data_IF_586408822487
#
_entry.id   IF_586408822487
#
_cell.length_a   1.000
_cell.length_b   1.000
_cell.length_c   1.000
_cell.angle_alpha   90.00
_cell.angle_beta   90.00
_cell.angle_gamma   90.00
#
_symmetry.space_group_name_H-M   'P 1'
#
loop_
_entity.id
_entity.type
_entity.pdbx_description
1 polymer ?
#
# COMPACT_ATOMS: atom_id res chain seq x y z
N UNK A 1 14.95 -50.64 21.90
CA UNK A 1 14.97 -48.97 22.55
C UNK A 1 14.31 -48.12 21.74
N UNK A 2 13.05 -47.64 21.68
CA UNK A 2 12.51 -47.06 21.03
C UNK A 2 12.65 -45.02 21.01
N UNK A 3 13.50 -44.78 19.82
CA UNK A 3 13.80 -43.60 19.62
C UNK A 3 12.62 -42.57 18.66
N UNK A 4 11.53 -43.40 18.07
CA UNK A 4 10.58 -42.37 17.55
C UNK A 4 9.54 -42.10 18.33
N UNK A 5 9.31 -41.55 18.92
CA UNK A 5 8.07 -41.22 20.12
C UNK A 5 8.49 -39.67 20.48
N UNK A 6 9.33 -38.91 20.17
CA UNK A 6 9.59 -37.27 20.27
C UNK A 6 9.32 -36.64 19.20
N UNK A 7 9.97 -37.10 18.10
CA UNK A 7 9.53 -36.55 16.68
C UNK A 7 7.85 -36.05 16.35
N UNK A 8 6.55 -36.72 16.48
CA UNK A 8 5.56 -36.76 16.03
C UNK A 8 4.97 -35.47 16.75
N UNK A 9 5.23 -35.46 17.87
CA UNK A 9 4.65 -33.90 18.81
C UNK A 9 4.91 -32.88 18.52
N UNK A 10 6.51 -32.98 18.58
CA UNK A 10 7.01 -31.65 17.83
C UNK A 10 6.83 -31.14 16.80
N UNK A 11 6.69 -32.26 15.70
CA UNK A 11 6.06 -31.44 14.46
C UNK A 11 4.27 -31.27 14.23
N UNK A 12 4.00 -32.04 15.33
CA UNK A 12 2.39 -31.47 15.48
C UNK A 12 2.59 -30.31 16.05
N UNK A 13 3.13 -29.47 17.21
CA UNK A 13 3.44 -28.45 18.00
C UNK A 13 4.20 -27.23 17.05
N UNK A 14 5.01 -27.47 15.99
CA UNK A 14 5.12 -26.64 15.06
C UNK A 14 3.92 -26.37 13.74
N UNK A 15 3.53 -27.62 13.73
CA UNK A 15 2.09 -27.33 12.80
C UNK A 15 0.65 -26.30 13.35
N UNK A 16 0.72 -26.70 14.90
CA UNK A 16 0.05 -26.09 16.12
C UNK A 16 -0.11 -24.27 15.81
N UNK A 17 1.33 -23.99 16.16
CA UNK A 17 2.00 -22.55 16.09
C UNK A 17 1.98 -21.65 14.39
N UNK A 18 1.69 -23.24 13.44
CA UNK A 18 1.34 -22.22 11.78
C UNK A 18 0.33 -21.79 11.67
N UNK A 19 -0.75 -22.53 11.96
CA UNK A 19 -2.38 -22.50 11.84
C UNK A 19 -2.88 -21.23 13.21
N UNK A 20 -2.08 -21.01 14.34
CA UNK A 20 -2.37 -19.92 14.99
C UNK A 20 -2.45 -18.94 14.22
N UNK A 21 -1.00 -18.47 13.12
CA UNK A 21 -0.38 -17.34 12.78
C UNK A 21 -1.79 -16.71 12.22
N UNK A 22 -1.90 -17.33 11.24
CA UNK A 22 -2.72 -17.33 10.11
C UNK A 22 -4.93 -16.65 10.65
N UNK A 23 -5.10 -16.83 11.90
CA UNK A 23 -5.99 -16.34 12.48
C UNK A 23 -5.99 -15.36 13.38
N UNK A 24 -4.92 -13.98 13.05
CA UNK A 24 -5.36 -12.69 13.64
C UNK A 24 -6.36 -12.41 12.65
N UNK A 25 -7.65 -12.08 13.10
CA UNK A 25 -8.86 -10.88 12.63
C UNK A 25 -7.59 -9.74 11.86
N UNK A 26 -7.60 -10.18 10.35
CA UNK A 26 -6.89 -8.86 9.96
C UNK A 26 -7.79 -7.75 10.05
N UNK A 27 -7.39 -6.60 10.89
CA UNK A 27 -8.40 -5.43 10.77
C UNK A 27 -8.66 -4.99 9.42
N UNK A 28 -10.37 -4.84 9.63
CA UNK A 28 -10.81 -4.31 8.18
C UNK A 28 -9.96 -3.22 7.43
N UNK A 29 -9.66 -4.26 6.47
CA UNK A 29 -8.93 -3.20 5.87
C UNK A 29 -9.05 -2.61 4.22
N UNK A 30 -9.03 -1.56 4.38
CA UNK A 30 -9.66 -1.01 3.06
C UNK A 30 -8.82 -1.31 1.52
N UNK A 31 -9.42 -1.29 0.61
CA UNK A 31 -8.53 -1.79 -0.27
C UNK A 31 -9.04 -0.73 -1.35
N UNK A 32 -8.08 -0.27 -2.25
CA UNK A 32 -8.51 1.06 -3.57
C UNK A 32 -7.96 0.50 -3.99
N UNK A 33 -8.11 0.49 -5.77
CA UNK A 33 -7.55 -0.09 -6.94
C UNK A 33 -7.31 1.72 -7.46
N UNK A 34 -5.81 2.12 -7.80
CA UNK A 34 -5.31 3.49 -8.02
C UNK A 34 -5.57 3.20 -9.73
N UNK A 35 -5.35 2.30 -10.65
CA UNK A 35 -5.52 2.39 -12.06
C UNK A 35 -5.00 0.67 -12.54
N UNK A 36 -5.39 0.55 -13.71
CA UNK A 36 -5.34 -0.38 -13.80
C UNK A 36 -4.77 -0.31 -15.48
N UNK A 37 -3.20 -0.67 -15.72
CA UNK A 37 -3.12 -0.86 -17.11
C UNK A 37 -2.65 -1.63 -18.05
N UNK A 38 -2.87 -2.09 -19.32
CA UNK A 38 -2.65 -2.90 -20.19
C UNK A 38 -1.27 -2.95 -20.58
N UNK A 39 -0.87 -4.01 -20.24
CA UNK A 39 0.80 -3.85 -20.99
C UNK A 39 0.88 -4.80 -22.32
N UNK A 40 2.02 -4.70 -22.74
CA UNK A 40 2.44 -5.86 -24.39
C UNK A 40 3.43 -5.88 -24.17
N UNK A 41 4.16 -7.36 -24.26
CA UNK A 41 5.35 -7.92 -24.44
C UNK A 41 5.56 -8.45 -26.13
N UNK A 42 6.12 -7.61 -26.57
CA UNK A 42 6.55 -8.13 -28.30
C UNK A 42 6.95 -9.17 -28.32
N UNK A 43 7.05 -10.02 -28.76
CA UNK A 43 7.58 -11.29 -29.41
C UNK A 43 7.94 -11.58 -30.78
N UNK A 44 8.76 -12.60 -31.21
CA UNK A 44 8.50 -13.31 -32.23
C UNK A 44 6.99 -14.02 -32.43
N UNK A 45 6.41 -13.75 -33.73
CA UNK A 45 5.21 -13.79 -34.14
C UNK A 45 3.75 -13.40 -33.45
N UNK A 46 4.41 -12.27 -32.62
CA UNK A 46 2.99 -11.73 -32.30
C UNK A 46 3.07 -10.74 -30.75
N UNK A 47 2.35 -10.02 -30.40
CA UNK A 47 2.21 -9.36 -28.96
C UNK A 47 1.64 -10.15 -28.14
N UNK A 48 1.94 -10.73 -26.76
CA UNK A 48 1.52 -11.23 -25.42
C UNK A 48 0.87 -10.15 -24.31
N UNK A 49 -0.37 -9.73 -24.12
CA UNK A 49 -0.76 -9.44 -23.89
C UNK A 49 -1.30 -9.28 -22.02
N UNK A 50 -0.92 -8.35 -21.13
CA UNK A 50 -1.18 -8.84 -19.47
C UNK A 50 -1.69 -7.47 -19.33
N UNK A 51 -2.29 -7.68 -18.07
CA UNK A 51 -2.36 -5.98 -16.90
C UNK A 51 -1.39 -5.80 -16.25
N UNK A 52 -1.90 -4.83 -15.66
CA UNK A 52 -0.39 -4.30 -14.42
C UNK A 52 -1.58 -3.20 -13.58
N UNK A 53 -1.76 -3.96 -12.55
CA UNK A 53 -2.80 -3.15 -11.15
C UNK A 53 -1.63 -2.62 -10.58
N UNK A 54 -2.54 -1.25 -9.42
CA UNK A 54 -1.64 -1.02 -8.74
C UNK A 54 -2.61 -0.46 -7.64
N UNK A 55 -2.93 -0.58 -6.12
CA UNK A 55 -3.83 -1.05 -5.29
C UNK A 55 -2.94 0.16 -4.05
N UNK A 56 -3.67 0.75 -3.20
CA UNK A 56 -3.29 0.73 -1.98
C UNK A 56 -4.03 0.26 -0.91
N UNK A 57 -3.78 -0.31 -0.01
CA UNK A 57 -4.50 -1.12 1.24
C UNK A 57 -4.05 -0.20 2.73
N UNK A 58 -4.69 -0.09 3.48
CA UNK A 58 -4.99 0.37 4.88
C UNK A 58 -6.08 -0.11 5.63
N UNK A 59 -5.87 0.22 7.04
CA UNK A 59 -6.85 0.34 7.59
C UNK A 59 -7.82 1.35 8.90
N UNK A 60 -7.48 3.02 7.59
CA UNK A 60 -7.76 3.84 8.19
C UNK A 60 -7.48 4.37 9.18
N UNK A 61 -6.32 3.59 10.11
CA UNK A 61 -5.51 4.22 11.70
C UNK A 61 -4.66 4.34 11.38
N UNK A 62 -4.07 4.53 10.41
CA UNK A 62 -2.40 5.15 10.28
C UNK A 62 -1.29 4.37 9.51
N UNK A 63 -2.14 3.37 9.54
CA UNK A 63 -1.26 2.16 8.63
C UNK A 63 -1.74 2.11 7.07
N UNK A 64 -0.81 2.07 5.79
CA UNK A 64 -1.00 2.73 4.58
C UNK A 64 -0.17 1.01 3.89
N UNK A 65 -0.62 0.78 3.12
CA UNK A 65 0.52 -0.36 1.89
C UNK A 65 0.45 0.39 0.58
N UNK A 66 1.09 -0.19 -0.30
CA UNK A 66 0.87 -0.25 -1.65
C UNK A 66 1.54 -1.28 -2.54
N UNK A 67 0.79 -1.87 -3.35
CA UNK A 67 1.12 -3.03 -4.02
C UNK A 67 1.26 -2.68 -5.99
N UNK A 68 1.74 -3.28 -6.35
CA UNK A 68 2.03 -3.56 -8.09
C UNK A 68 2.03 -4.89 -8.17
N UNK A 69 0.72 -5.12 -8.87
CA UNK A 69 0.52 -6.83 -9.53
C UNK A 69 0.57 -6.77 -11.08
N UNK A 70 1.57 -7.65 -11.87
CA UNK A 70 1.18 -7.87 -12.89
C UNK A 70 0.70 -9.34 -13.12
N UNK A 71 -0.21 -9.59 -14.21
CA UNK A 71 -0.95 -11.43 -14.74
C UNK A 71 -1.57 -11.50 -16.17
N UNK A 72 -1.92 -12.06 -16.35
CA UNK A 72 -3.19 -12.32 -17.47
C UNK A 72 -4.16 -11.74 -17.26
N UNK A 73 -4.70 -11.67 -16.66
CA UNK A 73 -5.88 -11.34 -16.08
C UNK A 73 -5.90 -10.51 -15.06
N UNK A 74 -7.72 -9.48 -15.23
CA UNK A 74 -7.44 -8.48 -14.12
C UNK A 74 -7.52 -8.90 -13.01
N UNK A 75 -8.79 -9.95 -12.75
CA UNK A 75 -8.52 -10.15 -10.70
C UNK A 75 -7.51 -10.94 -10.41
N UNK A 76 -6.49 -11.05 -10.83
CA UNK A 76 -5.05 -12.08 -10.55
C UNK A 76 -4.20 -10.81 -10.43
N UNK A 77 -4.01 -9.58 -11.92
CA UNK A 77 -3.25 -8.77 -10.93
C UNK A 77 -3.41 -7.88 -9.98
N UNK A 78 -4.94 -7.89 -9.28
CA UNK A 78 -4.90 -7.50 -8.07
C UNK A 78 -4.85 -7.93 -6.98
N UNK A 79 -5.30 -8.95 -7.25
CA UNK A 79 -4.76 -10.02 -6.20
C UNK A 79 -3.57 -10.08 -6.04
N UNK A 80 -2.44 -9.64 -6.87
CA UNK A 80 -1.03 -10.30 -6.40
C UNK A 80 -0.85 -8.72 -6.24
N UNK A 81 -1.11 -7.63 -6.41
CA UNK A 81 -0.88 -6.37 -5.98
C UNK A 81 -1.29 -6.02 -4.59
N UNK A 82 -2.72 -6.61 -4.23
CA UNK A 82 -3.28 -6.21 -2.79
C UNK A 82 -2.41 -7.14 -2.26
N UNK A 83 -1.72 -8.13 -1.99
CA UNK A 83 -1.19 -9.29 -1.31
C UNK A 83 0.43 -8.36 -1.04
N UNK A 84 1.01 -8.25 -1.95
CA UNK A 84 1.73 -7.44 -1.90
C UNK A 84 2.00 -5.68 -1.45
N UNK A 85 0.80 -5.21 -1.69
CA UNK A 85 0.53 -4.21 -0.18
C UNK A 85 0.27 -4.38 0.86
N UNK A 86 -0.57 -5.28 1.38
CA UNK A 86 -0.33 -6.24 2.59
C UNK A 86 0.92 -6.77 3.26
N UNK A 87 1.94 -6.78 2.47
CA UNK A 87 3.05 -7.38 3.02
C UNK A 87 3.89 -5.51 3.33
N UNK A 88 3.84 -4.76 2.56
CA UNK A 88 4.31 -3.50 2.26
C UNK A 88 4.03 -2.28 3.26
N UNK A 89 2.89 -3.14 4.42
CA UNK A 89 2.42 -2.19 5.44
C UNK A 89 3.23 -1.25 5.70
N UNK A 90 2.85 0.22 6.66
CA UNK A 90 4.00 0.81 6.65
C UNK A 90 2.86 1.90 8.12
N UNK A 91 3.45 1.89 9.19
CA UNK A 91 2.46 3.31 9.91
C UNK A 91 3.04 4.58 9.90
N UNK A 92 2.38 5.34 9.80
CA UNK A 92 1.97 6.43 9.78
C UNK A 92 1.67 7.41 10.87
N UNK A 93 2.75 8.41 11.84
CA UNK A 93 2.44 9.41 12.35
C UNK A 93 0.82 10.52 12.73
N UNK A 94 -0.31 10.37 12.68
CA UNK A 94 -0.76 11.21 12.42
C UNK A 94 -1.09 11.94 13.62
N UNK A 95 -0.93 13.54 13.07
CA UNK A 95 -1.65 14.59 14.32
C UNK A 95 -3.76 14.38 14.59
N UNK A 96 -3.78 14.30 16.01
CA UNK A 96 -5.06 13.72 16.12
C UNK A 96 -6.21 12.46 15.81
N UNK A 97 -5.07 11.73 14.26
CA UNK A 97 -6.02 10.83 14.02
C UNK A 97 -6.24 11.45 12.26
N UNK A 98 -6.29 12.84 11.93
CA UNK A 98 -6.57 13.77 11.28
C UNK A 98 -6.28 14.27 9.97
N UNK A 99 -4.93 14.89 10.52
CA UNK A 99 -4.04 15.27 9.67
C UNK A 99 -2.71 15.09 9.97
N UNK A 100 -1.49 15.62 9.22
CA UNK A 100 -0.47 15.51 9.47
C UNK A 100 0.61 16.54 10.23
N UNK A 101 1.60 16.17 10.88
CA UNK A 101 1.81 16.82 12.00
C UNK A 101 2.67 17.96 11.59
N UNK A 102 2.99 17.83 10.47
CA UNK A 102 4.46 19.41 9.65
C UNK A 102 3.91 19.27 7.90
N UNK A 103 4.31 20.05 7.16
CA UNK A 103 4.38 20.38 5.98
C UNK A 103 5.71 19.05 5.66
N UNK A 104 5.36 18.64 4.43
CA UNK A 104 6.73 17.48 3.93
C UNK A 104 6.72 17.66 2.08
N UNK A 105 7.89 17.25 1.76
CA UNK A 105 8.03 17.11 0.44
C UNK A 105 8.66 15.77 0.45
N UNK A 106 8.34 15.23 -0.27
CA UNK A 106 8.59 13.83 -0.68
C UNK A 106 9.35 13.87 -2.57
N UNK A 107 10.06 12.58 -2.54
CA UNK A 107 10.69 12.96 -4.11
C UNK A 107 10.69 11.38 -4.56
N UNK A 108 10.68 11.24 -5.57
CA UNK A 108 10.66 9.57 -5.84
C UNK A 108 10.45 9.60 -7.78
N UNK A 109 12.25 9.50 -8.21
CA UNK A 109 12.63 9.88 -9.41
C UNK A 109 11.87 10.98 -9.82
N UNK A 110 11.23 11.23 -10.98
CA UNK A 110 11.06 12.42 -11.78
C UNK A 110 9.68 13.11 -10.63
N UNK A 111 9.08 12.35 -9.76
CA UNK A 111 7.85 12.56 -9.03
C UNK A 111 7.95 13.69 -7.53
N UNK A 112 7.96 14.75 -7.87
CA UNK A 112 7.66 15.54 -6.30
C UNK A 112 6.37 15.55 -5.78
N UNK A 113 5.80 15.66 -4.22
CA UNK A 113 5.04 15.36 -3.84
C UNK A 113 5.13 16.80 -2.75
N UNK A 114 4.73 17.52 -2.23
CA UNK A 114 4.27 18.28 -1.24
C UNK A 114 2.95 18.26 -0.48
N UNK A 115 3.30 17.84 0.47
CA UNK A 115 2.09 17.67 1.53
C UNK A 115 2.08 18.98 2.70
N UNK A 116 0.57 19.33 2.90
CA UNK A 116 0.91 20.09 3.80
C UNK A 116 -0.66 19.46 4.87
N UNK A 117 -0.25 19.90 6.15
CA UNK A 117 -1.16 20.29 7.24
C UNK A 117 -2.39 21.09 6.97
N UNK A 118 -3.61 20.42 7.14
CA UNK A 118 -4.71 21.55 7.36
C UNK A 118 -5.45 21.81 8.23
N UNK A 119 -6.46 22.50 8.70
CA UNK A 119 -7.00 22.90 9.56
C UNK A 119 -8.18 21.58 9.06
N UNK A 120 -9.38 21.85 10.63
CA UNK A 120 -10.56 20.60 10.54
C UNK A 120 -11.43 21.40 9.19
N UNK A 121 -12.13 20.66 8.70
CA UNK A 121 -12.85 21.23 7.81
C UNK A 121 -12.64 21.36 6.28
N UNK A 122 -10.85 21.51 6.26
CA UNK A 122 -10.49 21.77 4.85
C UNK A 122 -10.81 20.09 3.93
N UNK A 123 -11.02 18.80 4.10
CA UNK A 123 -11.23 18.11 3.61
C UNK A 123 -9.39 17.28 2.97
N UNK A 124 -10.02 16.26 1.87
CA UNK A 124 -8.72 15.31 1.24
C UNK A 124 -8.48 16.65 -0.09
N UNK A 125 -7.58 17.67 -0.01
CA UNK A 125 -7.96 17.78 -1.42
C UNK A 125 -6.47 17.62 -1.91
N UNK A 126 -6.43 15.94 -3.04
CA UNK A 126 -4.84 15.77 -3.18
C UNK A 126 -4.81 15.50 -4.88
N UNK A 127 -4.26 15.33 -5.89
CA UNK A 127 -4.90 14.53 -7.13
C UNK A 127 -4.71 12.95 -6.98
N UNK A 128 -5.70 12.39 -8.36
CA UNK A 128 -6.19 11.13 -7.74
C UNK A 128 -5.67 10.10 -7.16
N UNK A 129 -4.34 9.56 -7.42
CA UNK A 129 -3.52 8.26 -6.77
C UNK A 129 -2.82 8.58 -5.20
N UNK A 130 -2.59 9.64 -4.76
CA UNK A 130 -2.60 10.64 -3.77
C UNK A 130 -3.77 10.45 -2.95
N UNK A 131 -4.67 11.09 -3.35
CA UNK A 131 -6.25 10.89 -3.13
C UNK A 131 -6.85 9.31 -2.09
N UNK A 132 -6.37 8.28 -2.77
CA UNK A 132 -6.34 7.18 -2.79
C UNK A 132 -5.46 6.80 -1.51
N UNK A 133 -4.55 7.23 -1.53
CA UNK A 133 -3.22 6.74 -0.36
C UNK A 133 -4.08 7.35 0.79
N UNK A 134 -4.27 9.00 0.92
CA UNK A 134 -4.82 9.39 2.15
C UNK A 134 -6.13 8.98 2.43
N UNK A 135 -7.15 8.61 1.63
CA UNK A 135 -9.19 7.91 2.44
C UNK A 135 -8.35 6.87 2.69
N UNK A 136 -7.28 6.04 2.48
CA UNK A 136 -7.15 4.39 2.86
C UNK A 136 -6.28 4.59 4.35
N UNK A 137 -5.63 5.58 4.59
CA UNK A 137 -4.76 6.20 5.63
C UNK A 137 -5.71 6.28 6.42
N UNK A 138 -6.67 7.20 6.33
CA UNK A 138 -7.88 7.55 7.48
C UNK A 138 -7.98 8.84 7.63
N UNK A 139 -6.66 9.67 6.81
CA UNK A 139 -6.98 11.09 6.91
C UNK A 139 -7.74 12.09 6.39
N UNK A 140 -8.70 13.06 6.93
CA UNK A 140 -9.86 13.52 6.87
C UNK A 140 -9.41 14.96 6.09
N UNK A 141 -7.87 15.74 6.78
CA UNK A 141 -8.06 17.09 6.13
C UNK A 141 -6.38 17.08 5.71
N UNK A 142 -6.30 17.33 4.48
CA UNK A 142 -5.10 16.95 4.08
C UNK A 142 -5.03 18.12 2.43
N UNK A 143 -3.92 18.98 2.49
CA UNK A 143 -3.54 19.78 1.03
C UNK A 143 -2.44 19.21 0.72
N UNK A 144 -2.73 18.66 -0.75
CA UNK A 144 -1.14 17.98 -1.37
C UNK A 144 -1.16 18.27 -3.09
N UNK A 145 -0.38 18.57 -3.30
CA UNK A 145 0.19 18.37 -4.81
C UNK A 145 1.25 17.80 -5.36
N UNK A 146 0.51 17.21 -6.52
CA UNK A 146 2.18 16.72 -7.25
C UNK A 146 2.83 17.69 -7.90
N UNK A 147 4.55 17.49 -8.30
CA UNK A 147 5.26 18.09 -9.43
C UNK A 147 6.53 17.31 -10.18
N UNK A 148 5.82 17.59 -11.64
CA UNK A 148 7.16 16.79 -12.11
C UNK A 148 6.89 15.91 -12.84
N UNK A 149 5.93 14.93 -12.44
CA UNK A 149 5.50 13.44 -12.76
C UNK A 149 3.85 13.72 -12.65
N UNK A 150 3.49 13.21 -13.79
CA UNK A 150 1.92 12.67 -13.55
C UNK A 150 1.83 10.79 -13.74
N UNK A 151 3.14 10.38 -13.41
CA UNK A 151 3.28 9.02 -13.20
C UNK A 151 2.08 8.24 -12.19
N UNK A 152 1.03 7.77 -12.10
CA UNK A 152 0.85 7.09 -10.55
C UNK A 152 1.65 6.32 -9.62
N UNK A 153 2.53 5.71 -10.28
CA UNK A 153 3.36 4.83 -9.53
C UNK A 153 4.66 5.96 -9.13
N UNK A 154 4.77 6.70 -9.64
CA UNK A 154 6.02 8.16 -9.29
C UNK A 154 5.39 8.84 -8.00
N UNK A 155 3.97 9.22 -7.90
CA UNK A 155 2.86 9.91 -7.14
C UNK A 155 2.88 8.89 -6.30
N UNK A 156 2.55 7.49 -6.05
CA UNK A 156 2.47 7.24 -4.59
C UNK A 156 3.83 6.75 -4.01
N UNK A 157 4.90 6.40 -4.71
CA UNK A 157 5.89 5.88 -4.26
C UNK A 157 6.62 7.22 -3.25
N UNK A 158 6.44 8.77 -4.04
CA UNK A 158 6.87 9.73 -3.55
C UNK A 158 5.94 10.82 -2.41
N UNK A 159 4.44 9.99 -2.30
CA UNK A 159 3.89 10.10 -1.12
C UNK A 159 4.36 9.23 -0.36
N UNK A 160 4.27 8.09 -0.27
CA UNK A 160 4.96 7.07 0.64
C UNK A 160 5.92 7.74 1.03
N UNK A 161 7.07 8.41 0.62
CA UNK A 161 8.77 8.70 0.90
C UNK A 161 8.26 10.10 2.01
N UNK A 162 7.46 11.12 1.69
CA UNK A 162 6.88 12.14 2.66
C UNK A 162 6.11 11.58 3.59
N UNK A 163 5.33 10.30 3.89
CA UNK A 163 4.83 10.26 4.96
C UNK A 163 5.50 9.36 6.05
N UNK A 164 6.90 8.56 5.39
CA UNK A 164 8.02 8.00 6.06
C UNK A 164 8.80 9.00 6.66
N UNK A 165 9.42 10.42 6.08
CA UNK A 165 9.79 11.31 6.25
C UNK A 165 9.00 12.10 7.67
N UNK A 166 7.74 11.57 7.67
CA UNK A 166 7.19 12.69 8.68
C UNK A 166 7.78 11.96 10.16
N UNK A 167 8.54 13.02 10.89
CA UNK A 167 8.31 12.78 12.13
C UNK A 167 7.81 12.94 13.23
N UNK A 168 7.02 12.14 14.26
CA UNK A 168 6.13 12.83 15.59
C UNK A 168 7.05 13.24 16.12
N UNK A 169 7.06 14.58 16.74
CA UNK A 169 6.75 15.44 17.99
C UNK A 169 7.92 14.90 19.00
#
# INVERSE_FOLDING_TARGET
RDLHGTNRRQLQMCIRDRSNREQKEDPELIEKLVGINRVAKVVKGGRRFGFAALVVVGDGRGRVGHGAGKAREVPEAIRKATEQAKRSMVRVPLREGRTLHHDIKGDYGAGHVILRSAPSGTGVIAGGPMRAVFEVLGVQDVVAKSIGSSNPYNMIHATFDALLKQGSP
#
